data_IF_139776327640
#
_entry.id   IF_139776327640
#
_cell.length_a   1.000
_cell.length_b   1.000
_cell.length_c   1.000
_cell.angle_alpha   90.00
_cell.angle_beta   90.00
_cell.angle_gamma   90.00
#
_symmetry.space_group_name_H-M   'P 1'
#
loop_
_entity.id
_entity.type
_entity.pdbx_description
1 polymer ?
#
# COMPACT_ATOMS: atom_id res chain seq x y z
N UNK A 1 -0.27 7.40 9.58
CA UNK A 1 0.61 7.44 10.70
C UNK A 1 1.91 7.35 10.68
N UNK A 2 2.75 7.34 11.15
CA UNK A 2 4.38 7.82 11.75
C UNK A 2 5.18 6.21 12.22
N UNK A 3 6.48 6.49 12.09
CA UNK A 3 6.75 5.77 12.26
C UNK A 3 6.82 4.84 13.41
N UNK A 4 6.78 5.41 14.91
CA UNK A 4 6.38 5.14 16.23
C UNK A 4 5.23 4.53 15.85
N UNK A 5 4.50 4.56 15.05
CA UNK A 5 2.86 3.74 14.87
C UNK A 5 2.90 2.59 14.25
N UNK A 6 3.93 2.46 13.09
CA UNK A 6 3.97 1.37 12.68
C UNK A 6 5.20 0.09 13.08
N UNK A 7 6.26 1.09 14.34
CA UNK A 7 7.23 0.22 14.44
C UNK A 7 7.15 -1.17 14.72
N UNK A 8 6.31 -1.47 15.02
CA UNK A 8 6.55 -3.27 15.97
C UNK A 8 6.05 -3.88 14.33
N UNK A 9 4.57 -3.30 13.46
CA UNK A 9 4.99 -3.89 11.84
C UNK A 9 5.85 -4.27 11.01
N UNK A 10 6.60 -2.75 10.99
CA UNK A 10 8.10 -3.08 10.22
C UNK A 10 9.29 -3.44 11.03
N UNK A 11 9.22 -3.70 12.15
CA UNK A 11 10.50 -4.91 12.85
C UNK A 11 9.96 -6.42 12.68
N UNK A 12 8.95 -6.47 12.87
CA UNK A 12 8.29 -8.37 12.77
C UNK A 12 8.35 -8.22 10.70
N UNK A 13 7.98 -7.64 10.22
CA UNK A 13 8.32 -7.44 8.92
C UNK A 13 9.94 -8.30 8.25
N UNK A 14 10.84 -6.88 8.91
CA UNK A 14 12.44 -6.97 9.09
C UNK A 14 12.65 -8.47 9.46
N UNK A 15 12.64 -9.01 10.69
CA UNK A 15 12.52 -9.80 11.11
C UNK A 15 12.50 -11.48 10.16
N UNK A 16 11.05 -11.11 9.86
CA UNK A 16 10.68 -12.47 9.18
C UNK A 16 10.89 -12.67 7.68
N UNK A 17 10.95 -11.59 7.04
CA UNK A 17 11.76 -11.21 5.89
C UNK A 17 13.30 -11.58 6.18
N UNK A 18 14.37 -11.26 6.94
CA UNK A 18 15.48 -11.18 6.50
C UNK A 18 15.85 -9.77 6.04
N UNK A 19 15.21 -9.20 5.34
CA UNK A 19 15.46 -7.72 4.40
C UNK A 19 15.31 -6.44 5.34
N UNK A 20 16.50 -5.27 4.87
CA UNK A 20 16.16 -3.92 5.50
C UNK A 20 14.98 -3.18 5.26
N UNK A 21 14.30 -2.48 6.12
CA UNK A 21 13.31 -1.43 6.02
C UNK A 21 13.89 0.08 6.05
N UNK A 22 13.78 0.31 5.15
CA UNK A 22 13.95 2.34 5.05
C UNK A 22 12.03 2.48 4.93
N UNK A 23 12.04 3.15 6.34
CA UNK A 23 10.66 3.76 6.55
C UNK A 23 10.27 5.23 6.17
N UNK A 24 9.69 5.69 4.97
CA UNK A 24 9.62 6.72 3.99
C UNK A 24 8.26 8.26 5.14
N UNK A 25 8.98 8.96 6.04
CA UNK A 25 8.19 9.97 6.82
C UNK A 25 7.82 11.18 5.77
N UNK A 26 6.96 11.14 4.86
CA UNK A 26 6.23 11.66 3.70
C UNK A 26 5.40 13.03 4.28
N UNK A 27 5.22 14.19 3.91
CA UNK A 27 4.36 15.28 4.94
C UNK A 27 2.91 14.47 4.89
N UNK A 28 2.49 14.60 5.75
CA UNK A 28 0.69 14.03 6.41
C UNK A 28 0.12 15.49 5.58
N UNK A 29 -1.68 15.04 5.07
CA UNK A 29 -2.16 15.77 4.98
C UNK A 29 -2.82 16.28 6.60
N UNK A 30 -3.10 17.76 6.72
CA UNK A 30 -3.42 18.55 5.88
C UNK A 30 -2.49 20.11 5.54
N UNK A 31 -0.60 19.75 5.90
CA UNK A 31 0.33 20.17 5.71
C UNK A 31 0.79 19.87 4.11
N UNK A 32 0.50 18.83 3.86
CA UNK A 32 0.35 18.83 2.00
C UNK A 32 -0.55 18.25 1.26
N UNK A 33 -0.81 18.93 0.06
CA UNK A 33 -1.80 17.96 -0.43
C UNK A 33 -1.41 16.86 -1.24
N UNK A 34 -2.14 16.44 -2.10
CA UNK A 34 -1.94 15.48 -3.33
C UNK A 34 -1.75 16.36 -4.28
N UNK A 35 -0.36 15.94 -5.00
CA UNK A 35 0.63 14.97 -4.79
C UNK A 35 1.46 14.72 -4.53
N UNK A 36 1.93 15.69 -3.36
CA UNK A 36 3.02 15.85 -2.83
C UNK A 36 3.24 14.89 -2.08
N UNK A 37 2.64 14.37 -1.37
CA UNK A 37 3.30 12.67 0.09
C UNK A 37 3.45 11.41 -1.70
N UNK A 38 2.95 11.40 -2.60
CA UNK A 38 3.40 10.69 -3.98
C UNK A 38 4.96 11.03 -4.44
N UNK A 39 4.89 12.20 -4.91
CA UNK A 39 6.04 13.01 -4.90
C UNK A 39 7.84 12.23 -4.13
N UNK A 40 7.69 12.61 -2.45
CA UNK A 40 7.99 12.38 -1.98
C UNK A 40 8.50 10.85 -1.21
N UNK A 41 7.19 10.12 -1.46
CA UNK A 41 7.74 8.49 -1.44
C UNK A 41 8.65 8.34 -2.46
N UNK A 42 8.29 8.52 -4.19
CA UNK A 42 9.11 8.43 -5.30
C UNK A 42 10.54 8.73 -4.65
N UNK A 43 10.39 10.07 -4.35
CA UNK A 43 11.80 10.56 -4.28
C UNK A 43 12.93 9.74 -3.22
N UNK A 44 12.27 9.15 -2.61
CA UNK A 44 12.62 8.66 -1.33
C UNK A 44 13.24 6.93 -1.70
N UNK A 45 12.29 6.08 -3.16
CA UNK A 45 12.83 5.19 -3.62
C UNK A 45 13.85 5.35 -4.64
N UNK A 46 13.52 6.33 -5.44
CA UNK A 46 15.08 6.69 -6.10
C UNK A 46 16.43 7.00 -5.20
N UNK A 47 16.09 7.67 -4.43
CA UNK A 47 17.67 7.96 -3.69
C UNK A 47 17.90 6.72 -3.02
N UNK A 48 17.36 5.73 -2.66
CA UNK A 48 17.69 4.63 -2.38
C UNK A 48 18.35 3.69 -2.86
N UNK A 49 17.37 3.72 -4.63
CA UNK A 49 18.03 3.15 -5.46
C UNK A 49 19.53 3.33 -6.00
N UNK A 50 19.55 4.66 -6.06
CA UNK A 50 20.92 5.85 -6.49
C UNK A 50 21.82 5.81 -5.36
N UNK A 51 21.88 5.69 -4.19
CA UNK A 51 22.23 5.57 -2.66
C UNK A 51 22.93 4.44 -1.93
N UNK A 52 22.00 3.48 -1.68
CA UNK A 52 21.55 2.99 -1.21
C UNK A 52 22.50 1.92 -0.37
N UNK A 53 24.00 2.09 -1.19
CA UNK A 53 24.81 1.54 -0.45
C UNK A 53 25.91 2.52 0.73
N UNK A 54 25.25 3.80 0.75
CA UNK A 54 25.32 4.74 1.35
C UNK A 54 24.97 4.64 2.93
N UNK A 55 23.98 3.92 3.28
CA UNK A 55 23.08 3.40 4.20
C UNK A 55 23.53 1.26 4.14
N UNK A 56 24.05 1.15 3.96
CA UNK A 56 24.33 -0.50 3.68
C UNK A 56 23.59 -1.49 2.93
N UNK A 57 22.20 -0.76 2.35
CA UNK A 57 21.55 -1.70 1.29
C UNK A 57 21.94 -1.90 0.13
N UNK A 58 21.35 -2.88 -0.42
CA UNK A 58 21.11 -3.04 -2.08
C UNK A 58 20.20 -2.59 -2.60
N UNK A 59 20.22 -1.13 -3.53
CA UNK A 59 18.96 -0.24 -3.65
C UNK A 59 19.20 -1.24 -5.43
N UNK A 60 19.95 -1.96 -6.08
CA UNK A 60 19.21 -2.33 -6.85
C UNK A 60 17.87 -3.63 -6.94
N UNK A 61 17.90 -4.03 -5.22
CA UNK A 61 16.63 -5.22 -4.83
C UNK A 61 15.39 -4.01 -4.25
N UNK A 62 14.86 -3.69 -4.73
CA UNK A 62 13.89 -3.02 -4.06
C UNK A 62 12.70 -3.38 -3.95
N UNK A 63 11.72 -3.27 -3.31
CA UNK A 63 10.00 -3.59 -3.00
C UNK A 63 9.43 -2.27 -2.28
N UNK A 64 8.17 -2.21 -2.53
CA UNK A 64 7.66 -0.89 -1.74
C UNK A 64 6.20 -2.19 -1.22
N UNK A 65 6.42 -1.94 0.21
CA UNK A 65 5.66 -2.32 0.55
C UNK A 65 4.85 -1.32 1.73
N UNK A 66 3.36 -1.38 1.58
CA UNK A 66 2.55 -0.28 2.33
C UNK A 66 1.09 -0.59 2.93
N UNK A 67 0.27 -0.01 4.24
CA UNK A 67 -0.50 -0.36 4.70
C UNK A 67 -1.88 1.00 4.11
N UNK A 68 -2.76 0.45 3.69
CA UNK A 68 -3.97 1.79 3.83
C UNK A 68 -3.33 2.73 2.54
N UNK A 69 -3.36 4.10 3.22
CA UNK A 69 -2.88 4.68 2.42
C UNK A 69 -1.34 4.80 1.90
N UNK A 70 -0.53 3.82 2.91
CA UNK A 70 0.90 3.40 2.31
C UNK A 70 0.97 2.45 1.31
N UNK A 71 -0.53 1.79 0.64
CA UNK A 71 -0.43 1.04 -0.31
C UNK A 71 -0.95 1.56 -1.66
N UNK A 72 -1.89 2.49 -1.30
CA UNK A 72 -2.09 3.69 -2.57
C UNK A 72 -0.67 4.19 -2.87
N UNK A 73 0.13 4.92 -1.83
CA UNK A 73 1.30 5.60 -2.16
C UNK A 73 2.68 5.04 -2.86
N UNK A 74 2.59 3.68 -2.45
CA UNK A 74 3.36 2.41 -3.13
C UNK A 74 2.92 1.99 -4.69
N UNK A 75 1.22 1.65 -5.32
CA UNK A 75 1.21 1.84 -6.07
C UNK A 75 1.07 2.88 -7.06
N UNK A 76 1.38 3.97 -6.64
CA UNK A 76 1.22 5.68 -7.21
C UNK A 76 2.80 5.85 -7.25
N UNK A 77 3.83 5.30 -6.28
CA UNK A 77 5.26 5.37 -6.48
C UNK A 77 5.49 4.80 -7.94
N UNK A 78 4.75 3.32 -7.72
CA UNK A 78 5.15 2.45 -8.99
C UNK A 78 5.15 2.52 -10.37
N UNK A 79 3.83 3.27 -10.43
CA UNK A 79 3.53 4.10 -11.39
C UNK A 79 4.42 5.12 -12.04
N UNK A 80 4.88 6.30 -10.93
CA UNK A 80 5.44 6.99 -11.34
C UNK A 80 6.93 6.84 -11.75
N UNK A 81 7.19 5.34 -10.76
CA UNK A 81 8.62 4.68 -11.18
C UNK A 81 8.52 4.30 -13.16
N UNK A 82 7.53 3.87 -13.44
CA UNK A 82 7.36 2.89 -14.95
C UNK A 82 7.35 4.78 -15.77
N UNK A 83 6.54 5.85 -15.08
CA UNK A 83 6.49 7.00 -16.35
C UNK A 83 8.11 7.32 -16.44
N UNK A 84 8.90 7.33 -15.66
CA UNK A 84 10.20 8.30 -15.41
C UNK A 84 11.49 7.05 -16.01
N UNK A 85 11.17 6.15 -16.64
CA UNK A 85 11.92 4.43 -16.61
C UNK A 85 12.61 3.95 -15.67
N UNK A 86 12.11 4.03 -14.41
CA UNK A 86 12.70 3.10 -13.28
C UNK A 86 12.57 4.38 -11.76
N UNK A 87 13.30 3.71 -10.20
CA UNK A 87 13.77 2.60 -10.28
C UNK A 87 13.14 1.18 -10.70
N UNK A 88 13.43 0.60 -10.89
CA UNK A 88 12.96 -1.13 -11.08
C UNK A 88 12.42 -1.67 -9.79
N UNK A 89 11.18 -2.16 -9.45
CA UNK A 89 10.78 -2.78 -8.13
C UNK A 89 10.78 -4.21 -8.52
N UNK A 90 11.12 -4.95 -7.44
CA UNK A 90 11.15 -6.02 -7.58
C UNK A 90 9.48 -7.01 -7.33
N UNK A 91 8.56 -6.23 -6.61
CA UNK A 91 7.80 -6.25 -5.72
C UNK A 91 6.76 -5.51 -5.22
N UNK A 92 5.22 -5.66 -4.75
CA UNK A 92 4.56 -4.64 -4.18
C UNK A 92 4.18 -5.44 -2.57
N UNK A 93 3.80 -5.37 -2.17
CA UNK A 93 3.03 -5.47 -0.71
C UNK A 93 2.03 -4.83 -0.02
N UNK A 94 0.56 -4.77 -0.52
CA UNK A 94 -0.04 -4.11 -0.50
C UNK A 94 -1.63 -4.65 0.31
N UNK A 95 -1.01 -3.91 1.96
CA UNK A 95 -1.65 -4.08 3.31
C UNK A 95 -3.04 -3.57 3.06
N UNK A 96 -3.89 -4.24 3.08
CA UNK A 96 -5.64 -3.34 3.00
C UNK A 96 -5.57 -1.66 2.38
N UNK A 97 -5.56 -2.03 1.08
CA UNK A 97 -5.15 -0.78 0.01
C UNK A 97 -5.74 0.29 0.27
N UNK A 98 -5.41 1.46 -0.08
CA UNK A 98 -6.71 2.49 -0.33
C UNK A 98 -6.47 2.18 -2.06
N UNK A 99 -7.18 2.32 -2.90
CA UNK A 99 -7.56 1.77 -4.18
C UNK A 99 -8.19 2.76 -5.16
N UNK A 100 -9.06 3.26 -4.15
CA UNK A 100 -9.70 4.32 -5.04
C UNK A 100 -10.43 5.77 -4.25
N UNK A 101 -10.67 6.71 -4.83
CA UNK A 101 -11.26 7.93 -4.17
C UNK A 101 -12.79 7.72 -3.90
N UNK A 102 -13.16 7.26 -4.81
CA UNK A 102 -14.56 6.93 -4.76
C UNK A 102 -14.96 6.49 -3.58
N UNK A 103 -16.51 5.96 -3.25
CA UNK A 103 -17.22 5.48 -2.39
C UNK A 103 -18.56 4.38 -2.29
N UNK A 104 -18.62 4.16 -3.83
CA UNK A 104 -19.58 3.60 -4.25
C UNK A 104 -19.41 2.34 -4.18
N UNK A 105 -18.59 1.39 -3.35
CA UNK A 105 -18.38 0.34 -3.34
C UNK A 105 -19.30 -0.71 -2.17
N UNK A 106 -19.57 -1.75 -1.98
CA UNK A 106 -20.35 -2.39 -1.28
C UNK A 106 -19.96 -2.40 -0.17
N UNK A 107 -19.08 -2.32 0.23
CA UNK A 107 -17.92 -2.80 1.17
C UNK A 107 -17.95 -1.37 1.95
N UNK A 108 -18.28 0.24 1.63
CA UNK A 108 -18.33 1.21 1.74
C UNK A 108 -20.14 1.33 3.27
N UNK A 109 -20.89 0.28 2.34
CA UNK A 109 -22.51 -0.03 2.65
C UNK A 109 -22.34 -0.58 3.77
N UNK A 110 -21.51 -1.79 3.93
CA UNK A 110 -21.96 -2.90 4.56
C UNK A 110 -20.75 -2.80 5.70
N UNK A 111 -19.79 -2.26 5.52
CA UNK A 111 -18.77 -1.94 6.93
C UNK A 111 -18.86 -0.62 7.34
N UNK A 112 -19.46 0.40 6.66
CA UNK A 112 -18.66 2.08 7.02
C UNK A 112 -19.14 2.35 8.44
N UNK A 113 -19.94 1.62 9.01
CA UNK A 113 -20.13 2.04 10.63
C UNK A 113 -19.27 1.17 11.46
N UNK A 114 -19.15 1.96 13.08
CA UNK A 114 -18.66 0.75 13.65
C UNK A 114 -17.69 -0.59 13.64
N UNK A 115 -16.60 -0.56 12.05
CA UNK A 115 -15.94 -1.32 12.13
C UNK A 115 -14.03 -0.73 11.88
N UNK A 116 -13.60 0.26 12.70
CA UNK A 116 -12.54 0.92 13.32
C UNK A 116 -12.56 2.05 12.32
N UNK A 117 -11.87 1.87 10.41
CA UNK A 117 -12.29 2.81 9.56
C UNK A 117 -13.46 2.81 9.18
N UNK A 118 -14.30 4.18 9.10
CA UNK A 118 -15.62 4.58 9.26
C UNK A 118 -15.81 5.24 7.75
N UNK A 119 -16.69 5.00 7.08
CA UNK A 119 -16.86 5.97 5.64
C UNK A 119 -17.22 7.38 5.94
N UNK A 120 -17.71 7.91 7.03
CA UNK A 120 -17.54 9.27 6.98
C UNK A 120 -15.84 9.20 7.82
N UNK A 121 -15.73 9.11 8.37
CA UNK A 121 -13.85 9.04 8.67
C UNK A 121 -13.01 9.16 7.09
N UNK A 122 -13.01 8.53 6.50
CA UNK A 122 -12.43 8.34 4.88
C UNK A 122 -12.78 9.15 4.04
N UNK A 123 -14.06 9.85 4.21
CA UNK A 123 -14.90 11.14 3.43
C UNK A 123 -13.84 12.31 4.18
N UNK A 124 -13.46 12.59 5.36
CA UNK A 124 -13.15 13.85 5.71
C UNK A 124 -11.72 13.52 5.39
N UNK A 125 -11.05 12.33 5.67
CA UNK A 125 -9.21 12.41 5.36
C UNK A 125 -9.18 12.70 3.85
N UNK A 126 -10.34 12.25 3.24
CA UNK A 126 -10.07 12.41 1.43
C UNK A 126 -10.53 13.91 1.42
N UNK A 127 -11.04 15.05 1.93
CA UNK A 127 -11.11 16.10 1.94
C UNK A 127 -10.13 16.89 2.23
N UNK A 128 -9.06 16.36 3.18
CA UNK A 128 -7.90 16.69 3.46
C UNK A 128 -6.57 16.96 2.63
N UNK A 129 -6.80 15.32 1.90
CA UNK A 129 -5.95 15.31 1.10
C UNK A 129 -5.83 15.78 -0.70
N UNK A 130 -7.11 16.01 -1.05
CA UNK A 130 -7.53 16.87 -1.56
C UNK A 130 -7.81 18.27 -2.29
N UNK A 131 -7.46 18.64 -2.91
CA UNK A 131 -8.32 20.00 -2.52
C UNK A 131 -9.28 20.15 -3.91
N UNK A 132 -9.08 19.56 -4.56
CA UNK A 132 -10.04 19.42 -6.09
C UNK A 132 -10.31 18.11 -5.90
N UNK A 133 -11.89 18.17 -5.86
CA UNK A 133 -12.62 16.60 -6.07
C UNK A 133 -12.88 16.07 -7.08
N UNK A 134 -12.34 17.33 -8.84
CA UNK A 134 -11.87 16.19 -9.72
C UNK A 134 -10.71 15.68 -9.77
N UNK A 135 -9.91 15.83 -9.20
CA UNK A 135 -8.33 15.30 -9.06
C UNK A 135 -8.71 13.49 -8.20
N UNK A 136 -9.78 13.05 -8.14
CA UNK A 136 -10.43 12.18 -7.34
C UNK A 136 -9.98 11.20 -8.33
N UNK A 137 -10.30 11.34 -9.54
CA UNK A 137 -10.31 10.15 -10.94
C UNK A 137 -8.98 9.91 -11.54
N UNK A 138 -7.32 10.77 -10.64
CA UNK A 138 -6.41 10.62 -11.11
C UNK A 138 -5.97 8.94 -10.50
N UNK A 139 -5.40 8.51 -11.56
CA UNK A 139 -4.57 6.94 -11.21
C UNK A 139 -3.80 7.12 -10.08
N UNK A 140 -2.99 8.10 -10.13
CA UNK A 140 -1.86 7.89 -8.67
C UNK A 140 -2.95 7.99 -7.35
N UNK A 141 -4.02 8.36 -7.43
CA UNK A 141 -4.86 8.36 -6.78
C UNK A 141 -6.24 7.58 -6.10
N UNK A 142 -6.35 6.75 -7.57
CA UNK A 142 -7.56 5.73 -7.57
C UNK A 142 -6.83 4.80 -8.73
N UNK A 143 -6.01 4.08 -8.45
CA UNK A 143 -5.34 3.04 -9.13
C UNK A 143 -6.22 1.96 -9.74
N UNK A 144 -7.25 1.68 -9.58
CA UNK A 144 -8.02 1.07 -9.85
C UNK A 144 -8.62 1.65 -11.21
N UNK A 145 -8.71 3.05 -10.99
CA UNK A 145 -9.21 3.70 -12.43
C UNK A 145 -8.76 3.14 -13.26
N UNK A 146 -6.80 2.75 -13.46
CA UNK A 146 -5.84 2.92 -14.38
C UNK A 146 -6.11 2.00 -15.60
N UNK A 147 -6.10 2.26 -16.73
CA UNK A 147 -6.19 1.47 -17.40
C UNK A 147 -5.05 0.17 -17.81
N UNK A 148 -5.73 -0.73 -17.89
CA UNK A 148 -4.92 -1.92 -18.12
C UNK A 148 -3.12 -2.02 -19.03
N UNK A 149 -3.30 -0.93 -20.19
CA UNK A 149 -1.93 -0.90 -20.26
C UNK A 149 -0.78 0.12 -19.54
N UNK A 150 -1.70 0.96 -18.13
CA UNK A 150 -1.32 1.76 -17.32
C UNK A 150 -0.46 0.69 -16.35
N UNK A 151 -1.39 -0.02 -16.29
CA UNK A 151 -0.86 -1.15 -15.31
C UNK A 151 0.07 -2.02 -15.52
N UNK A 152 0.22 -2.89 -17.04
CA UNK A 152 0.81 -3.95 -17.22
C UNK A 152 2.56 -3.77 -16.34
N UNK A 153 3.10 -2.35 -16.11
CA UNK A 153 4.17 -2.19 -15.92
C UNK A 153 4.77 -2.54 -14.76
N UNK A 154 3.88 -2.59 -14.12
CA UNK A 154 3.85 -3.41 -12.51
C UNK A 154 4.26 -4.34 -11.93
N UNK A 155 5.17 -4.45 -10.87
CA UNK A 155 5.92 -5.54 -10.61
C UNK A 155 4.97 -6.59 -9.62
N UNK A 156 5.31 -7.47 -9.88
CA UNK A 156 4.46 -8.70 -8.95
C UNK A 156 4.17 -8.30 -7.65
N UNK A 157 2.51 -8.78 -7.12
CA UNK A 157 1.81 -7.97 -5.87
C UNK A 157 1.19 -8.91 -5.33
N UNK A 158 1.69 -8.12 -3.92
CA UNK A 158 0.88 -9.16 -2.64
C UNK A 158 0.18 -7.84 -2.54
N UNK A 159 -1.64 -8.29 -2.39
CA UNK A 159 -2.57 -7.92 -2.02
C UNK A 159 -3.45 -8.32 -0.88
N UNK A 160 -3.40 -7.83 -0.19
CA UNK A 160 -4.00 -8.38 1.69
C UNK A 160 -5.18 -7.73 1.61
N UNK A 161 -6.73 -8.40 2.04
CA UNK A 161 -7.59 -7.20 2.43
C UNK A 161 -8.28 -7.91 3.90
N UNK A 162 -8.80 -7.44 4.46
CA UNK A 162 -9.50 -7.75 5.86
C UNK A 162 -11.31 -7.91 5.49
N UNK A 163 -11.50 -8.78 6.05
CA UNK A 163 -13.39 -8.90 5.51
C UNK A 163 -14.12 -8.05 5.97
N UNK A 164 -13.72 -7.70 7.03
CA UNK A 164 -14.67 -6.13 7.89
C UNK A 164 -14.26 -4.93 7.65
N UNK A 165 -13.88 -4.81 6.67
CA UNK A 165 -13.09 -3.07 5.94
C UNK A 165 -14.01 -2.75 4.73
N UNK A 166 -14.25 -1.38 5.18
CA UNK A 166 -14.79 -0.89 3.70
C UNK A 166 -13.78 -0.85 2.45
N UNK A 167 -12.55 -0.78 2.20
CA UNK A 167 -11.52 -1.05 1.56
C UNK A 167 -11.14 -2.03 0.63
N UNK A 168 -12.15 -3.31 1.24
CA UNK A 168 -12.02 -4.66 0.79
C UNK A 168 -12.24 -4.51 -0.50
N UNK A 169 -13.47 -4.36 -0.94
CA UNK A 169 -14.14 -4.72 -2.63
C UNK A 169 -13.17 -3.92 -3.27
N UNK A 170 -12.22 -2.75 -2.95
CA UNK A 170 -11.71 -1.64 -3.89
C UNK A 170 -10.25 -2.93 -4.24
N UNK A 171 -10.20 -3.08 -3.14
CA UNK A 171 -8.53 -3.32 -3.27
C UNK A 171 -8.71 -5.01 -3.44
N UNK A 172 -9.95 -6.11 -3.59
CA UNK A 172 -9.82 -6.90 -4.58
C UNK A 172 -9.94 -6.96 -6.12
N UNK A 173 -10.66 -5.50 -5.95
CA UNK A 173 -10.54 -5.04 -7.61
C UNK A 173 -9.79 -4.76 -8.77
N UNK A 174 -8.66 -4.15 -7.49
CA UNK A 174 -7.46 -3.79 -7.65
C UNK A 174 -6.59 -5.17 -8.48
N UNK A 175 -6.68 -6.02 -7.49
CA UNK A 175 -6.45 -7.63 -8.13
C UNK A 175 -6.63 -7.65 -8.61
N UNK A 176 -7.84 -8.04 -9.60
CA UNK A 176 -8.58 -8.37 -10.65
C UNK A 176 -7.87 -7.38 -11.78
N UNK A 177 -7.88 -6.35 -11.54
CA UNK A 177 -7.47 -5.20 -12.64
C UNK A 177 -5.59 -5.63 -13.09
N UNK A 178 -5.10 -5.85 -12.08
CA UNK A 178 -3.37 -6.14 -12.25
C UNK A 178 -3.43 -7.59 -12.94
N UNK A 179 -3.75 -8.57 -12.55
CA UNK A 179 -4.31 -9.71 -13.86
C UNK A 179 -4.63 -9.78 -14.89
N UNK A 180 -5.66 -8.73 -14.86
CA UNK A 180 -6.32 -8.59 -16.68
C UNK A 180 -5.19 -7.75 -17.11
N UNK A 181 -4.28 -6.95 -16.36
CA UNK A 181 -3.20 -6.31 -17.15
C UNK A 181 -2.02 -7.45 -16.81
N UNK A 182 -1.95 -8.13 -16.92
CA UNK A 182 -1.26 -9.82 -16.98
C UNK A 182 0.27 -9.28 -15.97
N UNK A 183 -0.36 -8.59 -14.93
CA UNK A 183 0.63 -8.64 -13.53
C UNK A 183 0.52 -9.61 -12.57
N UNK A 184 1.38 -10.27 -12.62
CA UNK A 184 1.87 -11.75 -11.35
C UNK A 184 1.07 -11.10 -10.34
N UNK A 185 -0.51 -11.72 -9.68
CA UNK A 185 -1.15 -10.92 -8.45
C UNK A 185 -1.53 -12.12 -7.58
N UNK A 186 -1.18 -12.19 -6.24
CA UNK A 186 -2.16 -12.53 -5.15
C UNK A 186 -2.66 -11.71 -4.63
N UNK A 187 -4.08 -11.72 -4.48
CA UNK A 187 -4.91 -11.60 -3.46
C UNK A 187 -5.54 -12.38 -2.38
N UNK A 188 -5.19 -11.77 -1.10
CA UNK A 188 -5.99 -12.76 -0.07
C UNK A 188 -6.75 -11.54 1.05
N UNK A 189 -8.00 -12.43 1.52
CA UNK A 189 -8.44 -12.10 2.67
C UNK A 189 -8.51 -13.04 3.87
N UNK A 190 -8.54 -12.16 4.63
CA UNK A 190 -8.52 -12.58 6.38
C UNK A 190 -9.34 -12.55 6.85
N UNK A 191 -10.40 -13.28 7.04
CA UNK A 191 -11.47 -13.05 7.87
C UNK A 191 -11.45 -12.83 9.52
N UNK A 192 -12.66 -12.74 9.37
CA UNK A 192 -12.82 -11.80 11.10
C UNK A 192 -12.33 -10.77 11.23
N UNK A 193 -11.41 -9.97 10.49
CA UNK A 193 -10.78 -8.87 10.97
C UNK A 193 -10.85 -7.74 10.28
N UNK A 194 -10.85 -6.42 10.70
CA UNK A 194 -10.86 -5.23 10.85
C UNK A 194 -9.57 -4.30 9.97
N UNK A 195 -10.05 -3.33 9.33
CA UNK A 195 -9.23 -2.48 9.01
C UNK A 195 -7.82 -2.09 10.09
N UNK A 196 -6.20 -2.14 9.50
CA UNK A 196 -5.21 -2.34 10.03
C UNK A 196 -5.04 -3.28 11.36
N UNK A 197 -5.45 -4.19 11.43
CA UNK A 197 -5.57 -5.47 12.35
C UNK A 197 -3.89 -5.71 12.76
N UNK A 198 -3.61 -5.76 11.48
CA UNK A 198 -2.15 -6.04 11.02
C UNK A 198 -1.00 -5.14 11.63
N UNK A 199 -1.36 -4.29 11.99
CA UNK A 199 -0.30 -2.43 12.46
C UNK A 199 -0.87 -2.64 14.11
N UNK A 200 -2.17 -2.71 14.35
CA UNK A 200 -2.64 -2.39 15.98
C UNK A 200 -2.17 -3.60 16.64
N UNK A 201 -1.31 -3.03 17.63
CA UNK A 201 -0.29 -3.83 19.18
C UNK A 201 -1.32 -4.41 19.63
N UNK A 202 -2.77 -4.12 20.16
CA UNK A 202 -3.86 -5.22 20.81
C UNK A 202 -3.98 -6.49 19.97
N UNK A 203 -3.58 -6.33 18.85
CA UNK A 203 -3.87 -7.71 17.48
C UNK A 203 -2.54 -8.35 17.31
N UNK A 204 -1.26 -8.23 17.86
CA UNK A 204 -0.30 -8.45 17.14
C UNK A 204 0.02 -9.90 18.02
N UNK A 205 -0.93 -10.24 19.15
CA UNK A 205 -0.76 -11.75 19.19
C UNK A 205 -1.61 -12.84 18.62
N UNK A 206 -2.85 -11.99 17.74
CA UNK A 206 -3.44 -12.86 17.01
C UNK A 206 -2.63 -13.99 15.85
N UNK A 207 -3.34 -14.36 16.11
CA UNK A 207 -2.91 -15.90 14.63
C UNK A 207 -3.39 -14.91 13.37
N UNK A 208 -4.32 -14.24 13.09
CA UNK A 208 -4.49 -13.67 11.62
C UNK A 208 -3.31 -12.49 11.49
N UNK A 209 -2.77 -11.98 12.37
CA UNK A 209 -1.72 -11.25 12.67
C UNK A 209 0.19 -12.22 12.22
N UNK A 210 -0.09 -12.91 13.12
CA UNK A 210 1.47 -13.91 12.50
C UNK A 210 1.09 -14.51 11.61
N UNK A 211 0.05 -15.14 10.53
CA UNK A 211 -0.28 -15.39 9.17
C UNK A 211 0.08 -14.47 8.20
N UNK A 212 -0.47 -13.59 8.48
CA UNK A 212 -0.18 -11.80 8.00
C UNK A 212 1.56 -11.82 7.73
N UNK A 213 1.75 -11.68 8.70
CA UNK A 213 3.65 -11.38 8.77
C UNK A 213 4.23 -12.13 8.21
N UNK A 214 4.03 -13.43 8.25
CA UNK A 214 5.10 -14.47 7.32
C UNK A 214 4.78 -14.86 5.79
N UNK A 215 3.39 -14.73 5.68
CA UNK A 215 2.86 -14.49 4.22
C UNK A 215 4.11 -13.33 3.36
N UNK A 216 3.67 -11.79 4.29
CA UNK A 216 4.35 -10.95 3.81
C UNK A 216 5.93 -10.72 3.79
N UNK A 217 6.08 -11.51 4.87
CA UNK A 217 7.95 -11.53 4.95
C UNK A 217 8.57 -12.66 3.96
N UNK A 218 8.11 -14.16 3.91
CA UNK A 218 8.17 -14.38 2.65
C UNK A 218 8.19 -13.92 1.61
N UNK A 219 6.83 -13.78 1.14
CA UNK A 219 7.08 -13.01 -0.18
C UNK A 219 8.02 -12.07 -0.48
N UNK A 220 8.43 -10.88 0.13
CA UNK A 220 9.58 -10.13 0.36
C UNK A 220 10.74 -10.59 0.45
N UNK A 221 11.29 -12.03 0.97
CA UNK A 221 12.27 -12.61 0.80
C UNK A 221 12.88 -13.15 -0.52
N UNK A 222 11.50 -14.07 -1.17
CA UNK A 222 11.30 -14.84 -2.40
C UNK A 222 11.94 -13.29 -3.66
N UNK A 223 11.80 -12.22 -3.22
CA UNK A 223 11.65 -11.55 -4.36
C UNK A 223 13.15 -10.50 -4.63
N UNK A 224 13.49 -10.54 -3.25
CA UNK A 224 14.70 -9.53 -2.46
C UNK A 224 16.14 -10.51 -2.64
N UNK A 225 15.92 -11.60 -2.09
CA UNK A 225 16.99 -12.71 -2.46
C UNK A 225 17.40 -12.72 -4.01
#
# INVERSE_FOLDING_TARGET
GDYPTHRRLVRDLVVESGCAAVFVNYTPSPEAHFPKAVEEVYAAVKWVAENGREIGVDGSRLALAGNSVGGNMSLAAALVAEDHGGPRLRTLVLMWPVTDAGYDWDSYVKYGRQRFLTAPLMKWMFGKYVSDPAQRGNDLMSPVRASAERLRGLPATLIVVAENDILRDEGEAMGRRLDEAGVEVTTVRFNGVVHDWGMLNGFAALHPTRTLIRLVGSVLRDYLE
#
